data_IF_862237488495
#
_entry.id   IF_862237488495
#
_cell.length_a   1.000
_cell.length_b   1.000
_cell.length_c   1.000
_cell.angle_alpha   90.00
_cell.angle_beta   90.00
_cell.angle_gamma   90.00
#
_symmetry.space_group_name_H-M   'P 1'
#
loop_
_entity.id
_entity.type
_entity.pdbx_description
1 polymer ?
#
# COMPACT_ATOMS: atom_id res chain seq x y z
N UNK A 1 35.24 -7.21 -12.98
CA UNK A 1 34.52 -8.12 -13.28
C UNK A 1 33.50 -7.57 -12.45
N UNK A 2 32.22 -7.05 -14.27
CA UNK A 2 31.08 -7.37 -13.89
C UNK A 2 30.24 -7.73 -13.36
N UNK A 3 29.06 -7.49 -12.77
CA UNK A 3 27.49 -7.40 -12.70
C UNK A 3 27.10 -6.58 -12.52
N UNK A 4 26.06 -5.80 -13.66
CA UNK A 4 24.70 -4.74 -13.82
C UNK A 4 23.38 -5.67 -13.16
N UNK A 5 23.22 -4.85 -11.91
CA UNK A 5 21.72 -4.72 -12.19
C UNK A 5 20.91 -3.89 -11.75
N UNK A 6 20.72 -2.70 -12.45
CA UNK A 6 19.30 -2.23 -12.97
C UNK A 6 18.26 -1.52 -11.28
N UNK A 7 18.58 0.47 -12.29
CA UNK A 7 17.73 1.30 -11.25
C UNK A 7 16.36 0.85 -11.68
N UNK A 8 15.22 0.85 -11.22
CA UNK A 8 14.35 1.35 -11.64
C UNK A 8 13.07 2.30 -10.56
N UNK A 9 13.90 4.00 -11.21
CA UNK A 9 12.73 4.55 -10.60
C UNK A 9 11.22 4.87 -11.14
N UNK A 10 10.18 4.51 -10.41
CA UNK A 10 9.41 5.24 -11.18
C UNK A 10 9.06 6.51 -10.44
N UNK A 11 9.36 7.31 -11.46
CA UNK A 11 8.86 8.93 -11.07
C UNK A 11 7.34 9.23 -11.67
N UNK A 12 6.52 9.29 -10.58
CA UNK A 12 5.11 9.59 -11.35
C UNK A 12 5.15 11.12 -11.77
N UNK A 13 4.53 11.40 -12.86
CA UNK A 13 4.62 12.91 -13.94
C UNK A 13 4.32 13.69 -12.85
N UNK A 14 5.02 14.87 -12.67
CA UNK A 14 4.67 16.03 -12.49
C UNK A 14 3.37 16.28 -13.41
N UNK A 15 2.43 17.41 -13.88
CA UNK A 15 1.74 17.70 -14.76
C UNK A 15 2.30 18.85 -15.55
N UNK A 16 2.99 19.02 -16.71
CA UNK A 16 3.11 20.52 -17.06
C UNK A 16 2.98 20.33 -18.28
N UNK A 17 1.55 21.59 -18.31
CA UNK A 17 0.84 22.13 -19.10
C UNK A 17 1.61 22.20 -20.90
N UNK A 18 1.33 21.66 -21.66
CA UNK A 18 1.81 21.64 -23.24
C UNK A 18 0.54 21.47 -24.12
N UNK A 19 0.23 22.56 -25.01
CA UNK A 19 -0.91 22.43 -26.51
C UNK A 19 -0.44 21.34 -27.00
N UNK A 20 -1.52 20.25 -27.22
CA UNK A 20 -1.83 19.43 -28.39
C UNK A 20 -3.26 19.06 -28.98
N UNK A 21 -3.67 18.75 -30.04
CA UNK A 21 -5.54 18.79 -30.42
C UNK A 21 -5.70 18.21 -29.35
N UNK A 22 -7.17 18.07 -28.92
CA UNK A 22 -7.66 17.26 -28.01
C UNK A 22 -8.62 16.58 -28.89
N UNK A 23 -7.68 15.42 -28.99
CA UNK A 23 -8.22 13.64 -29.27
C UNK A 23 -9.35 13.39 -27.97
N UNK A 24 -10.29 13.47 -28.00
CA UNK A 24 -10.96 13.30 -26.60
C UNK A 24 -10.44 11.83 -26.04
N UNK A 25 -9.68 12.50 -25.40
CA UNK A 25 -8.86 10.80 -24.24
C UNK A 25 -10.50 10.96 -23.55
N UNK A 26 -11.12 9.71 -23.68
CA UNK A 26 -12.59 9.19 -22.71
C UNK A 26 -11.74 10.12 -21.27
N UNK A 27 -12.18 10.92 -20.35
CA UNK A 27 -11.83 11.55 -19.30
C UNK A 27 -12.54 9.83 -18.80
N UNK A 28 -10.95 9.32 -17.91
CA UNK A 28 -10.86 8.63 -16.78
C UNK A 28 -10.92 9.91 -15.39
N UNK A 29 -12.07 9.78 -15.03
CA UNK A 29 -13.07 10.21 -14.09
C UNK A 29 -12.45 8.89 -13.17
N UNK A 30 -10.73 9.10 -13.01
CA UNK A 30 -10.41 8.37 -11.78
C UNK A 30 -9.18 9.15 -11.38
N UNK A 31 -9.89 10.28 -10.32
CA UNK A 31 -8.86 10.69 -8.86
C UNK A 31 -8.32 9.76 -8.10
N UNK A 32 -7.40 9.70 -7.78
CA UNK A 32 -7.01 9.29 -6.23
C UNK A 32 -6.12 10.43 -5.77
N UNK A 33 -6.36 10.07 -3.99
CA UNK A 33 -5.12 10.49 -3.25
C UNK A 33 -5.12 9.04 -2.75
N UNK A 34 -3.60 9.70 -1.68
CA UNK A 34 -2.69 8.55 -1.23
C UNK A 34 -2.50 9.47 0.16
N UNK A 35 -2.35 8.70 1.68
CA UNK A 35 -1.55 9.49 2.45
C UNK A 35 -1.28 8.12 3.05
N UNK A 36 0.34 8.98 3.24
CA UNK A 36 1.26 7.32 3.51
C UNK A 36 1.47 8.08 5.36
N UNK A 37 1.53 7.15 6.15
CA UNK A 37 2.15 7.60 7.38
C UNK A 37 3.17 6.76 7.60
N UNK A 38 3.92 7.09 8.31
CA UNK A 38 5.05 6.63 9.45
C UNK A 38 5.68 7.33 10.35
N UNK A 39 5.27 6.73 11.55
CA UNK A 39 5.38 6.95 12.53
C UNK A 39 7.61 7.68 12.72
N UNK A 40 7.81 8.47 13.39
CA UNK A 40 8.85 9.46 13.43
C UNK A 40 9.42 9.32 15.10
N UNK A 41 8.84 8.49 16.01
CA UNK A 41 8.83 8.22 17.08
C UNK A 41 8.50 7.05 17.75
N UNK A 42 9.18 6.14 18.57
CA UNK A 42 9.38 4.72 19.19
C UNK A 42 7.90 4.39 19.69
N UNK A 43 7.48 5.67 20.50
CA UNK A 43 6.13 5.75 21.22
C UNK A 43 4.71 5.07 20.04
N UNK A 44 5.06 6.07 19.03
CA UNK A 44 3.57 6.39 18.01
C UNK A 44 4.26 4.95 17.10
N UNK A 45 5.35 4.85 16.76
CA UNK A 45 5.47 3.38 15.84
C UNK A 45 4.88 2.14 16.70
N UNK A 46 5.12 1.99 18.54
CA UNK A 46 4.04 1.01 19.02
C UNK A 46 2.92 1.29 18.97
N UNK A 47 2.35 2.46 18.97
CA UNK A 47 0.88 2.53 18.88
C UNK A 47 0.16 2.02 17.59
N UNK A 48 1.27 2.48 16.60
CA UNK A 48 0.58 1.73 14.99
C UNK A 48 0.35 0.29 15.13
N UNK A 49 1.56 -0.13 15.73
CA UNK A 49 2.15 -2.08 15.65
C UNK A 49 0.80 -2.29 16.40
N UNK A 50 0.67 -2.10 17.85
CA UNK A 50 -0.18 -2.45 18.80
C UNK A 50 -1.73 -2.95 17.69
N UNK A 51 -2.65 -1.35 17.05
CA UNK A 51 -3.34 -1.04 16.13
C UNK A 51 -3.40 -1.69 15.26
N UNK A 52 -2.60 -1.98 14.36
CA UNK A 52 -3.03 -3.21 13.04
C UNK A 52 -2.39 -4.27 13.74
N UNK A 53 -1.84 -5.14 14.82
CA UNK A 53 -1.90 -6.20 15.62
C UNK A 53 -3.58 -6.90 16.52
N UNK A 54 -3.89 -5.36 16.92
CA UNK A 54 -5.34 -5.81 17.51
C UNK A 54 -6.62 -5.56 16.10
N UNK A 55 -6.15 -5.20 14.92
CA UNK A 55 -7.11 -4.59 13.71
C UNK A 55 -6.97 -6.35 13.12
N UNK A 56 -5.70 -6.94 12.83
CA UNK A 56 -5.45 -7.89 12.33
C UNK A 56 -6.14 -9.17 12.78
N UNK A 57 -6.14 -9.20 14.42
CA UNK A 57 -6.50 -9.80 15.42
C UNK A 57 -8.01 -10.33 14.89
N UNK A 58 -8.76 -8.92 15.07
CA UNK A 58 -10.24 -8.88 15.12
C UNK A 58 -10.36 -9.30 13.41
N UNK A 59 -10.02 -8.92 12.49
CA UNK A 59 -10.56 -9.52 11.13
C UNK A 59 -10.00 -10.96 10.97
N UNK A 60 -8.66 -11.39 11.53
CA UNK A 60 -8.63 -13.00 11.67
C UNK A 60 -9.55 -13.56 12.15
N UNK A 61 -10.17 -13.50 13.16
CA UNK A 61 -11.55 -14.23 13.64
C UNK A 61 -12.63 -13.86 13.14
N UNK A 62 -12.58 -12.72 12.11
CA UNK A 62 -13.98 -12.59 11.18
C UNK A 62 -13.77 -13.18 9.81
N UNK A 63 -12.49 -13.27 9.42
CA UNK A 63 -12.29 -13.75 8.22
C UNK A 63 -10.97 -14.38 7.88
N UNK A 64 -10.32 -14.77 8.71
CA UNK A 64 -9.09 -15.60 8.53
C UNK A 64 -8.00 -14.82 7.83
N UNK A 65 -8.37 -13.49 7.44
CA UNK A 65 -7.25 -13.16 6.26
C UNK A 65 -6.05 -11.57 6.72
N UNK A 66 -5.31 -11.70 6.21
CA UNK A 66 -4.53 -10.59 6.45
C UNK A 66 -4.73 -9.81 4.96
N UNK A 67 -5.30 -9.74 4.60
CA UNK A 67 -6.05 -9.36 2.75
C UNK A 67 -7.18 -9.61 3.09
N UNK A 68 -7.91 -8.54 3.34
CA UNK A 68 -9.44 -8.30 2.81
C UNK A 68 -9.85 -7.90 1.63
N UNK A 69 -10.58 -8.26 0.64
CA UNK A 69 -11.12 -7.19 -0.55
C UNK A 69 -12.13 -7.53 -0.35
N UNK A 70 -13.24 -6.36 -0.62
CA UNK A 70 -14.23 -5.83 -0.84
C UNK A 70 -14.87 -5.49 -1.98
N UNK A 71 -15.67 -6.01 -3.31
CA UNK A 71 -15.69 -5.45 -4.27
C UNK A 71 -14.91 -6.63 -5.74
N UNK A 72 -14.91 -5.88 -6.45
CA UNK A 72 -14.44 -6.60 -8.16
C UNK A 72 -13.39 -6.02 -8.43
N UNK A 73 -12.87 -6.84 -9.06
CA UNK A 73 -11.02 -6.73 -9.74
C UNK A 73 -10.09 -6.11 -8.84
N UNK A 74 -9.94 -6.38 -7.64
CA UNK A 74 -9.34 -5.97 -6.69
C UNK A 74 -7.86 -7.03 -6.63
N UNK A 75 -6.81 -6.73 -6.60
CA UNK A 75 -5.48 -7.53 -6.68
C UNK A 75 -4.71 -6.56 -5.30
N UNK A 76 -4.42 -8.00 -4.62
CA UNK A 76 -3.35 -7.58 -3.05
C UNK A 76 -2.51 -8.80 -3.01
N UNK A 77 -1.25 -8.09 -2.63
CA UNK A 77 -0.46 -9.30 -2.15
C UNK A 77 0.83 -8.57 -1.19
N UNK A 78 1.10 -9.73 -0.20
CA UNK A 78 2.00 -9.19 0.66
C UNK A 78 3.07 -10.50 0.99
N UNK A 79 4.20 -9.94 0.38
CA UNK A 79 5.90 -10.54 0.91
C UNK A 79 5.82 -10.41 1.75
N UNK A 80 6.54 -11.47 2.83
CA UNK A 80 7.60 -11.22 3.66
C UNK A 80 8.92 -11.97 3.60
N UNK A 81 10.20 -11.18 3.90
CA UNK A 81 11.11 -12.05 4.07
C UNK A 81 11.91 -11.91 5.54
N UNK A 82 11.76 -12.47 6.31
CA UNK A 82 12.45 -11.97 7.64
C UNK A 82 11.08 -12.82 8.45
N UNK A 83 11.26 -12.29 9.85
CA UNK A 83 10.36 -13.10 10.81
C UNK A 83 9.17 -11.79 11.83
N UNK A 84 8.37 -12.43 12.40
CA UNK A 84 7.79 -11.36 13.26
C UNK A 84 6.81 -10.21 12.81
N UNK A 85 7.48 -9.85 11.05
CA UNK A 85 6.39 -8.91 10.50
C UNK A 85 4.81 -9.51 10.46
N UNK A 86 4.50 -7.85 10.36
CA UNK A 86 2.81 -7.88 10.23
C UNK A 86 2.35 -7.06 8.94
N UNK A 87 1.56 -7.64 7.70
CA UNK A 87 1.06 -6.82 6.80
C UNK A 87 -0.45 -7.17 6.97
N UNK A 88 -1.12 -6.05 6.69
CA UNK A 88 -2.33 -5.65 6.73
C UNK A 88 -2.80 -5.28 4.94
N UNK A 89 -3.70 -5.63 4.22
CA UNK A 89 -4.19 -4.89 3.45
C UNK A 89 -5.44 -5.12 3.33
N UNK A 90 -6.21 -3.87 3.40
CA UNK A 90 -7.93 -3.81 3.17
C UNK A 90 -8.26 -3.25 1.81
N UNK A 91 -8.71 -3.73 0.84
CA UNK A 91 -9.16 -3.22 -0.51
C UNK A 91 -11.20 -3.07 -0.10
N UNK A 92 -11.84 -1.85 -0.62
CA UNK A 92 -13.22 -1.75 -0.43
C UNK A 92 -13.84 -1.20 -1.72
N UNK A 93 -14.06 -1.54 -2.76
CA UNK A 93 -14.53 -1.10 -4.13
C UNK A 93 -13.61 -1.75 -5.45
N UNK A 94 -13.58 -0.71 -6.53
CA UNK A 94 -13.12 -2.24 -7.58
C UNK A 94 -11.99 -1.57 -8.17
N UNK A 95 -10.76 -2.12 -8.98
CA UNK A 95 -10.37 -2.28 -10.00
C UNK A 95 -8.61 -1.26 -8.48
N UNK A 96 -8.82 -2.10 -7.53
CA UNK A 96 -7.27 -1.09 -6.62
C UNK A 96 -6.38 -2.57 -6.87
N UNK A 97 -5.27 -2.32 -6.88
CA UNK A 97 -3.59 -2.78 -6.69
C UNK A 97 -3.21 -2.63 -5.52
N UNK A 98 -2.86 -3.84 -4.60
CA UNK A 98 -2.00 -3.24 -3.19
C UNK A 98 -0.59 -4.37 -3.56
N UNK A 99 0.38 -4.07 -3.37
CA UNK A 99 1.51 -4.93 -3.07
C UNK A 99 2.63 -4.14 -1.96
N UNK A 100 2.47 -5.06 -0.76
CA UNK A 100 3.01 -5.16 0.01
C UNK A 100 4.63 -5.58 0.51
N UNK A 101 5.65 -5.26 0.47
CA UNK A 101 6.83 -6.19 0.85
C UNK A 101 7.62 -5.47 1.99
N UNK A 102 7.93 -6.79 2.67
CA UNK A 102 8.37 -6.64 4.11
C UNK A 102 9.91 -7.39 4.57
N UNK A 103 11.09 -6.71 4.72
CA UNK A 103 12.37 -7.08 4.23
C UNK A 103 12.94 -6.78 5.37
N UNK A 104 13.14 -7.79 6.44
CA UNK A 104 13.69 -7.87 8.14
C UNK A 104 12.83 -7.74 8.94
N UNK A 105 13.16 -7.65 9.91
CA UNK A 105 11.72 -7.91 11.39
C UNK A 105 11.25 -7.49 11.81
N UNK A 106 10.25 -7.63 12.47
CA UNK A 106 9.31 -6.92 13.22
C UNK A 106 8.35 -5.89 12.60
N UNK A 107 8.35 -5.51 11.44
CA UNK A 107 7.68 -4.50 10.75
C UNK A 107 6.65 -4.90 10.66
N UNK A 108 5.37 -3.61 10.39
CA UNK A 108 4.02 -3.66 10.63
C UNK A 108 3.74 -2.60 10.02
N UNK A 109 3.27 -2.99 8.76
CA UNK A 109 2.55 -2.34 7.48
C UNK A 109 0.95 -2.43 7.50
N UNK A 110 -0.04 -1.36 7.66
CA UNK A 110 -1.65 -1.57 7.19
C UNK A 110 -1.72 -0.95 5.58
N UNK A 111 -2.35 -1.83 4.54
CA UNK A 111 -2.93 -0.38 3.49
C UNK A 111 -4.36 -1.05 3.38
N UNK A 112 -4.79 0.69 3.42
CA UNK A 112 -6.60 0.56 3.45
C UNK A 112 -6.77 1.55 2.05
N UNK A 113 -7.60 0.83 0.99
CA UNK A 113 -7.84 1.04 -0.37
C UNK A 113 -9.27 1.34 -0.51
N UNK A 114 -9.87 2.30 -0.73
CA UNK A 114 -11.45 2.56 -0.83
C UNK A 114 -11.44 3.66 -2.23
N UNK A 115 -12.57 2.74 -3.05
CA UNK A 115 -13.52 4.00 -3.62
C UNK A 115 -13.18 2.91 -5.29
N UNK A 116 -12.11 3.89 -6.20
CA UNK A 116 -12.11 2.91 -6.88
C UNK A 116 -10.43 3.09 -7.81
N UNK A 117 -9.84 2.38 -8.62
CA UNK A 117 -8.88 2.07 -9.53
C UNK A 117 -7.66 3.33 -8.39
N UNK A 118 -7.46 2.79 -7.35
CA UNK A 118 -6.09 2.79 -7.02
C UNK A 118 -5.03 1.56 -6.37
N UNK A 119 -3.51 2.50 -6.53
CA UNK A 119 -2.05 0.98 -6.64
C UNK A 119 -1.98 1.86 -5.31
N UNK A 120 -1.15 0.77 -4.34
CA UNK A 120 -0.32 1.27 -3.85
C UNK A 120 0.57 -0.12 -3.58
N UNK A 121 1.53 0.42 -3.73
CA UNK A 121 3.35 0.05 -3.70
C UNK A 121 3.92 0.16 -2.46
N UNK A 122 4.17 -0.74 -1.32
CA UNK A 122 4.76 -0.37 -0.11
C UNK A 122 5.89 -1.49 0.36
N UNK A 123 7.60 -0.85 0.58
CA UNK A 123 8.63 -1.83 0.74
C UNK A 123 9.29 -1.21 2.19
N UNK A 124 9.26 -1.96 2.75
CA UNK A 124 9.80 -2.23 4.44
C UNK A 124 10.96 -2.52 4.39
N UNK A 125 12.33 -2.21 4.66
CA UNK A 125 13.70 -2.82 4.43
C UNK A 125 14.39 -2.31 5.61
N UNK A 126 14.45 -3.25 6.60
CA UNK A 126 14.90 -2.94 8.05
C UNK A 126 14.27 -3.28 9.04
N UNK A 127 14.33 -3.39 10.33
CA UNK A 127 13.76 -4.17 11.67
C UNK A 127 12.63 -3.01 12.43
N UNK A 128 11.63 -3.42 12.78
CA UNK A 128 11.06 -2.66 13.57
C UNK A 128 10.00 -1.28 13.07
N UNK A 129 9.98 -1.01 11.42
CA UNK A 129 9.15 -0.56 10.80
C UNK A 129 7.91 -0.03 11.01
N UNK A 130 7.35 0.76 11.43
CA UNK A 130 5.68 0.57 11.82
C UNK A 130 5.31 1.91 10.40
N UNK A 131 3.59 1.55 10.19
CA UNK A 131 3.42 2.47 9.10
C UNK A 131 1.96 2.08 8.49
N UNK A 132 1.45 3.12 8.03
CA UNK A 132 0.28 2.90 7.17
C UNK A 132 -0.14 3.26 6.12
N UNK A 133 -0.81 3.26 5.04
CA UNK A 133 -1.21 4.02 3.80
C UNK A 133 -2.71 3.74 3.67
N UNK A 134 -3.28 5.24 3.48
CA UNK A 134 -4.64 4.95 3.49
C UNK A 134 -4.84 5.48 1.80
N UNK A 135 -6.00 5.09 1.00
CA UNK A 135 -5.43 5.61 -0.37
C UNK A 135 -7.10 6.02 -0.79
N UNK A 136 -7.79 6.56 -1.43
CA UNK A 136 -9.22 7.00 -1.30
C UNK A 136 -9.35 7.39 -3.24
N UNK A 137 -10.27 6.71 -3.82
CA UNK A 137 -10.60 6.83 -5.22
C UNK A 137 -12.02 7.05 -5.47
N UNK A 138 -12.03 7.85 -6.95
CA UNK A 138 -13.71 8.42 -7.42
C UNK A 138 -14.11 7.75 -8.88
#
# INVERSE_FOLDING_TARGET
MNRQITKLIHATALVAAISLPLASAPAEAGGSIGFYYSPRTARDARALDLGLRAYSAYNGLRSGAHIRQLGRNNRAGIGQDGSGNLGVVRQEGSGHIATLRQDGNDNSYGIFQFGRNTDANVAQVGDGQSGAAVLLGW
#
